data_IF_447732190592
#
_entry.id   IF_447732190592
#
_cell.length_a   1.000
_cell.length_b   1.000
_cell.length_c   1.000
_cell.angle_alpha   90.00
_cell.angle_beta   90.00
_cell.angle_gamma   90.00
#
_symmetry.space_group_name_H-M   'P 1'
#
loop_
_entity.id
_entity.type
_entity.pdbx_description
1 polymer ?
#
# COMPACT_ATOMS: atom_id res chain seq x y z
N UNK A 1 16.44 8.54 8.60
CA UNK A 1 15.07 9.21 7.51
C UNK A 1 14.17 9.26 8.28
N UNK A 2 14.36 10.01 9.52
CA UNK A 2 13.45 10.45 11.12
C UNK A 2 12.77 11.77 10.58
N UNK A 3 13.04 12.46 9.99
CA UNK A 3 12.26 13.84 9.30
C UNK A 3 11.30 13.27 8.82
N UNK A 4 11.30 12.22 7.27
CA UNK A 4 10.19 12.02 6.73
C UNK A 4 9.09 10.66 7.08
N UNK A 5 9.98 10.71 8.17
CA UNK A 5 8.89 9.19 9.11
C UNK A 5 7.67 10.03 9.93
N UNK A 6 8.65 11.01 10.57
CA UNK A 6 7.57 11.79 11.47
C UNK A 6 8.00 11.92 12.73
N UNK A 7 9.57 12.29 12.46
CA UNK A 7 9.66 11.95 13.93
C UNK A 7 9.85 13.65 14.56
N UNK A 8 9.83 13.74 16.13
CA UNK A 8 9.60 15.29 16.65
C UNK A 8 10.59 15.06 17.59
N UNK A 9 10.63 13.90 18.59
CA UNK A 9 11.37 13.82 19.64
C UNK A 9 12.48 12.38 19.41
N UNK A 10 13.64 12.23 20.20
CA UNK A 10 14.05 11.38 19.71
C UNK A 10 13.80 9.93 20.47
N UNK A 11 12.52 9.94 21.05
CA UNK A 11 11.73 8.85 21.74
C UNK A 11 10.41 8.07 20.31
N UNK A 12 10.44 8.96 19.45
CA UNK A 12 9.60 8.81 18.23
C UNK A 12 9.86 7.09 17.80
N UNK A 13 9.18 6.55 17.09
CA UNK A 13 9.40 4.85 16.86
C UNK A 13 8.71 5.14 15.53
N UNK A 14 8.18 5.80 15.10
CA UNK A 14 7.52 5.70 13.79
C UNK A 14 8.33 5.16 12.19
N UNK A 15 7.70 4.67 11.86
CA UNK A 15 8.39 3.83 10.48
C UNK A 15 7.91 4.73 9.25
N UNK A 16 9.15 4.75 8.51
CA UNK A 16 9.32 5.40 6.90
C UNK A 16 8.50 4.20 6.01
N UNK A 17 7.58 4.82 5.16
CA UNK A 17 7.57 3.91 3.99
C UNK A 17 8.51 4.26 2.72
N UNK A 18 9.00 3.61 2.15
CA UNK A 18 9.10 3.55 0.41
C UNK A 18 8.16 2.95 -0.43
N UNK A 19 7.27 4.16 -1.64
CA UNK A 19 6.54 3.70 -2.30
C UNK A 19 7.26 3.98 -3.56
N UNK A 20 7.34 2.23 -4.65
CA UNK A 20 8.14 2.55 -5.87
C UNK A 20 6.51 2.13 -6.57
N UNK A 21 6.97 2.67 -7.94
CA UNK A 21 5.96 2.78 -8.95
C UNK A 21 6.63 2.26 -10.15
N UNK A 22 6.18 1.30 -11.31
CA UNK A 22 6.51 1.38 -12.79
C UNK A 22 5.10 0.83 -13.58
N UNK A 23 5.37 1.89 -14.41
CA UNK A 23 4.03 1.70 -15.89
C UNK A 23 4.27 0.31 -16.34
N UNK A 24 3.02 0.06 -16.16
CA UNK A 24 2.49 -1.75 -17.20
C UNK A 24 2.71 -1.56 -18.32
N UNK A 25 3.61 -2.26 -19.02
CA UNK A 25 3.53 -2.55 -20.48
C UNK A 25 3.87 -1.29 -21.29
N UNK A 26 4.59 -0.55 -20.73
CA UNK A 26 5.53 1.08 -21.43
C UNK A 26 5.79 0.52 -22.87
N UNK A 27 6.34 -0.51 -22.55
CA UNK A 27 7.37 -0.55 -24.03
C UNK A 27 6.14 -1.38 -25.19
N UNK A 28 5.16 -1.73 -24.60
CA UNK A 28 4.16 -2.04 -25.94
C UNK A 28 3.04 -0.43 -26.25
N UNK A 29 2.68 -0.05 -25.15
CA UNK A 29 2.31 1.58 -25.57
C UNK A 29 3.02 2.21 -26.33
N UNK A 30 4.35 2.66 -26.28
CA UNK A 30 5.19 3.09 -26.86
C UNK A 30 5.74 2.88 -28.14
N UNK A 31 5.49 1.17 -28.51
CA UNK A 31 6.21 0.22 -29.68
C UNK A 31 4.69 0.46 -30.42
N UNK A 32 3.79 0.75 -29.82
CA UNK A 32 2.74 0.91 -30.89
C UNK A 32 2.43 2.16 -31.56
N UNK A 33 3.29 3.08 -31.59
CA UNK A 33 2.99 4.17 -32.12
C UNK A 33 3.84 4.57 -33.45
N UNK A 34 2.34 4.95 -33.97
CA UNK A 34 2.76 5.48 -35.80
C UNK A 34 3.45 6.48 -36.11
N UNK A 35 3.10 7.90 -35.21
CA UNK A 35 4.04 8.36 -35.73
C UNK A 35 4.42 9.51 -34.45
N UNK A 36 5.98 10.11 -34.83
CA UNK A 36 6.67 10.91 -33.89
C UNK A 36 5.58 11.78 -33.29
N UNK A 37 4.65 12.37 -33.32
CA UNK A 37 3.52 13.45 -32.92
C UNK A 37 3.13 12.27 -31.62
N UNK A 38 2.62 11.46 -32.36
CA UNK A 38 1.69 10.56 -31.40
C UNK A 38 2.89 10.21 -29.96
N UNK A 39 3.93 9.83 -30.58
CA UNK A 39 5.24 9.55 -29.44
C UNK A 39 5.09 10.98 -28.14
N UNK A 40 5.40 12.05 -28.83
CA UNK A 40 5.69 12.97 -27.95
C UNK A 40 4.11 13.39 -27.34
N UNK A 41 3.37 13.11 -27.79
CA UNK A 41 1.62 13.33 -27.04
C UNK A 41 1.71 12.10 -25.68
N UNK A 42 1.83 11.04 -26.08
CA UNK A 42 2.18 9.92 -25.34
C UNK A 42 3.16 10.10 -24.23
N UNK A 43 4.42 10.64 -24.39
CA UNK A 43 5.79 10.93 -23.75
C UNK A 43 5.04 11.69 -22.54
N UNK A 44 4.89 12.92 -23.26
CA UNK A 44 4.14 14.05 -22.83
C UNK A 44 3.08 13.87 -21.58
N UNK A 45 1.99 13.00 -22.17
CA UNK A 45 0.63 12.72 -20.99
C UNK A 45 0.82 11.82 -20.05
N UNK A 46 1.64 10.57 -20.10
CA UNK A 46 2.60 9.90 -19.24
C UNK A 46 3.20 11.02 -17.97
N UNK A 47 4.24 11.89 -18.48
CA UNK A 47 5.87 12.59 -17.15
C UNK A 47 4.45 13.73 -16.47
N UNK A 48 3.04 14.16 -17.21
CA UNK A 48 2.39 15.29 -16.96
C UNK A 48 1.49 14.59 -16.06
N UNK A 49 1.19 13.49 -16.29
CA UNK A 49 -0.35 12.58 -15.92
C UNK A 49 0.18 12.21 -14.26
N UNK A 50 1.79 11.69 -14.03
CA UNK A 50 2.74 11.31 -13.02
C UNK A 50 2.82 12.41 -11.74
N UNK A 51 2.86 13.59 -12.73
CA UNK A 51 3.42 14.62 -11.57
C UNK A 51 1.70 15.35 -11.24
N UNK A 52 0.51 15.28 -12.61
CA UNK A 52 -0.72 15.77 -11.94
C UNK A 52 -1.25 14.89 -10.85
N UNK A 53 -1.14 13.23 -10.59
CA UNK A 53 -1.68 12.27 -9.77
C UNK A 53 -1.15 12.65 -8.19
N UNK A 54 0.28 12.89 -8.74
CA UNK A 54 1.03 13.29 -7.43
C UNK A 54 0.31 14.95 -6.74
N UNK A 55 0.75 15.98 -7.19
CA UNK A 55 0.11 17.18 -7.06
C UNK A 55 -1.65 17.24 -6.59
N UNK A 56 -2.08 16.62 -7.34
CA UNK A 56 -3.70 16.77 -6.76
C UNK A 56 -3.73 15.45 -5.44
N UNK A 57 -3.14 14.68 -5.48
CA UNK A 57 -3.39 14.00 -3.76
C UNK A 57 -2.83 14.65 -3.02
N UNK A 58 -1.47 15.39 -3.05
CA UNK A 58 -1.23 16.39 -2.26
C UNK A 58 -2.04 17.63 -2.06
N UNK A 59 -2.81 18.06 -2.81
CA UNK A 59 -3.70 18.74 -2.42
C UNK A 59 -5.00 18.41 -2.01
N UNK A 60 -5.32 16.68 -1.93
CA UNK A 60 -6.61 16.18 -1.13
C UNK A 60 -6.26 16.29 0.35
N UNK A 61 -4.70 16.12 0.38
CA UNK A 61 -4.58 16.24 1.77
C UNK A 61 -4.60 17.68 2.84
N UNK A 62 -4.28 18.80 1.62
CA UNK A 62 -3.91 20.22 2.11
C UNK A 62 -5.59 20.41 2.04
N UNK A 63 -7.05 19.79 1.74
CA UNK A 63 -8.10 20.00 2.10
C UNK A 63 -8.61 19.08 3.19
N UNK A 64 -7.99 18.21 3.54
CA UNK A 64 -8.71 17.16 4.38
C UNK A 64 -8.95 17.75 5.82
N UNK A 65 -7.80 18.52 6.36
CA UNK A 65 -8.14 18.98 7.59
C UNK A 65 -7.93 20.71 7.54
N UNK A 66 -8.27 20.80 9.07
CA UNK A 66 -8.81 22.25 9.20
C UNK A 66 -7.58 22.72 9.96
N UNK A 67 -6.81 21.76 10.52
CA UNK A 67 -5.46 22.10 10.86
C UNK A 67 -4.35 22.40 10.27
N UNK A 68 -3.77 24.19 9.59
CA UNK A 68 -2.95 24.64 8.57
C UNK A 68 -1.71 23.80 8.66
N UNK A 69 -1.24 23.63 10.45
CA UNK A 69 0.36 23.55 10.81
C UNK A 69 0.10 22.02 10.30
N UNK A 70 -0.50 21.52 10.59
CA UNK A 70 -0.85 19.31 10.26
C UNK A 70 -0.24 19.74 8.91
N UNK A 71 -1.48 19.94 8.06
CA UNK A 71 -1.30 19.33 6.79
C UNK A 71 0.03 20.15 6.27
N UNK A 72 0.44 21.22 6.64
CA UNK A 72 1.35 21.83 5.42
C UNK A 72 2.46 20.76 6.42
N UNK A 73 3.26 19.85 7.39
CA UNK A 73 3.96 19.22 7.98
C UNK A 73 3.95 18.14 6.83
N UNK A 74 2.65 17.81 6.91
CA UNK A 74 2.38 16.18 6.51
C UNK A 74 3.17 16.68 4.77
N UNK A 75 2.61 17.78 4.02
CA UNK A 75 2.99 17.64 2.43
C UNK A 75 4.11 17.92 2.49
N UNK A 76 5.04 19.08 3.74
CA UNK A 76 6.29 18.91 2.95
C UNK A 76 7.53 17.46 3.88
N UNK A 77 6.91 17.10 4.42
CA UNK A 77 7.76 15.34 4.95
C UNK A 77 7.50 14.82 3.72
N UNK A 78 6.24 14.46 2.60
CA UNK A 78 6.21 14.19 1.49
C UNK A 78 6.78 14.47 0.59
N UNK A 79 6.99 15.82 0.05
CA UNK A 79 7.61 16.66 -0.76
C UNK A 79 9.35 16.39 -0.27
N UNK A 80 9.66 16.80 0.99
CA UNK A 80 11.10 16.14 1.13
C UNK A 80 11.53 14.83 0.46
N UNK A 81 10.44 13.48 0.71
CA UNK A 81 10.40 12.07 0.26
C UNK A 81 10.60 12.01 -1.06
N UNK A 82 10.27 12.69 -1.84
CA UNK A 82 10.64 12.55 -3.75
C UNK A 82 11.68 12.36 -3.94
N UNK A 83 12.16 11.20 -4.26
CA UNK A 83 13.30 11.12 -5.23
C UNK A 83 13.31 11.39 -6.65
N UNK A 84 12.59 10.32 -7.14
CA UNK A 84 12.41 11.21 -8.31
C UNK A 84 10.79 10.40 -8.99
N UNK A 85 10.02 11.20 -9.48
CA UNK A 85 8.91 11.23 -10.24
C UNK A 85 8.66 12.03 -11.64
N UNK A 86 9.01 11.12 -12.35
CA UNK A 86 8.71 11.32 -13.92
C UNK A 86 8.60 10.45 -14.74
N UNK A 87 8.06 10.30 -15.63
CA UNK A 87 7.93 9.03 -16.85
C UNK A 87 6.92 8.33 -16.27
N UNK A 88 7.33 6.89 -16.25
CA UNK A 88 6.62 5.58 -15.98
C UNK A 88 7.27 5.29 -14.70
N UNK A 89 8.54 5.51 -14.44
CA UNK A 89 9.50 5.00 -12.54
C UNK A 89 8.94 6.45 -11.89
N UNK A 90 8.52 5.78 -10.90
CA UNK A 90 8.48 6.48 -9.40
C UNK A 90 8.50 6.38 -8.14
N UNK A 91 9.57 6.54 -7.64
CA UNK A 91 10.13 6.44 -5.95
C UNK A 91 9.95 7.53 -4.90
N UNK A 92 9.46 7.23 -3.88
CA UNK A 92 9.20 7.99 -3.10
C UNK A 92 9.26 7.75 -1.87
N UNK A 93 9.84 8.19 -0.46
CA UNK A 93 9.48 8.57 0.68
C UNK A 93 8.54 9.49 1.47
N UNK A 94 7.77 8.34 2.14
CA UNK A 94 6.12 9.10 2.94
C UNK A 94 6.38 8.30 4.36
N UNK A 95 5.59 9.45 5.50
CA UNK A 95 5.64 8.82 6.85
C UNK A 95 4.53 7.64 6.25
N UNK A 96 4.90 6.31 7.02
CA UNK A 96 4.14 4.75 6.94
C UNK A 96 2.40 5.16 6.90
N UNK A 97 1.86 6.03 8.16
CA UNK A 97 0.76 5.91 8.59
C UNK A 97 -0.27 6.48 7.06
N UNK A 98 0.32 7.49 6.07
CA UNK A 98 -0.30 7.81 5.02
C UNK A 98 -0.02 6.96 3.50
N UNK A 99 0.95 6.53 3.40
CA UNK A 99 1.73 5.87 2.26
C UNK A 99 0.91 4.52 1.47
N UNK A 100 -0.10 3.85 1.96
CA UNK A 100 -1.17 3.46 1.33
C UNK A 100 -2.21 4.01 0.92
N UNK A 101 -2.66 5.06 1.95
CA UNK A 101 -4.23 5.63 1.30
C UNK A 101 -3.39 6.53 0.47
N UNK A 102 -2.24 7.34 0.49
CA UNK A 102 -1.33 8.16 -0.50
C UNK A 102 -1.49 7.33 -1.66
N UNK A 103 -1.04 6.27 -2.33
CA UNK A 103 -0.68 5.39 -3.15
C UNK A 103 -2.00 4.88 -3.66
N UNK A 104 -3.21 4.56 -2.95
CA UNK A 104 -4.71 4.32 -3.57
C UNK A 104 -5.30 5.29 -4.32
N UNK A 105 -5.00 6.79 -3.63
CA UNK A 105 -5.98 7.92 -4.35
C UNK A 105 -5.14 8.27 -5.73
N UNK A 106 -3.74 8.23 -5.43
CA UNK A 106 -2.47 8.40 -6.31
C UNK A 106 -3.08 7.82 -7.75
N UNK A 107 -2.56 6.69 -7.54
CA UNK A 107 -2.93 5.06 -8.62
C UNK A 107 -4.21 5.17 -8.93
N UNK A 108 -5.33 5.80 -8.33
CA UNK A 108 -7.11 5.53 -8.79
C UNK A 108 -6.98 6.32 -10.21
N UNK A 109 -6.23 7.54 -10.07
CA UNK A 109 -5.86 8.45 -11.14
C UNK A 109 -5.04 8.03 -12.43
N UNK A 110 -4.33 7.07 -12.21
CA UNK A 110 -3.28 7.16 -13.04
C UNK A 110 -3.69 6.08 -14.93
N UNK A 111 -4.57 5.70 -15.10
CA UNK A 111 -5.31 5.12 -15.98
C UNK A 111 -6.09 6.90 -16.71
N UNK A 112 -6.27 7.64 -15.94
CA UNK A 112 -7.44 8.74 -16.49
C UNK A 112 -5.98 9.94 -17.18
N UNK A 113 -5.00 9.74 -16.04
CA UNK A 113 -3.99 10.70 -16.40
C UNK A 113 -3.29 10.73 -17.32
N UNK A 114 -2.94 9.51 -17.38
CA UNK A 114 -1.19 8.93 -18.04
C UNK A 114 -2.07 8.25 -19.16
N UNK A 115 -2.93 7.32 -19.43
CA UNK A 115 -3.07 6.35 -19.97
C UNK A 115 -2.12 4.81 -19.54
N UNK A 116 -1.83 4.87 -18.55
CA UNK A 116 -1.25 3.89 -18.20
C UNK A 116 -1.55 3.25 -16.98
N UNK A 117 -1.59 2.08 -16.55
CA UNK A 117 -1.96 1.40 -15.13
C UNK A 117 -0.28 1.40 -14.69
N UNK A 118 -0.30 1.15 -13.52
CA UNK A 118 1.01 1.19 -12.44
C UNK A 118 0.73 -0.32 -11.45
N UNK A 119 1.96 -0.81 -11.95
CA UNK A 119 2.43 -1.93 -10.36
C UNK A 119 3.52 -1.26 -9.11
N UNK A 120 2.69 -1.42 -8.37
CA UNK A 120 3.46 -0.57 -6.92
C UNK A 120 3.79 -1.61 -5.81
N UNK A 121 5.11 -0.86 -5.22
CA UNK A 121 5.17 -2.21 -3.99
C UNK A 121 5.57 0.03 -2.86
N UNK A 122 5.14 -1.10 -1.63
CA UNK A 122 5.25 -0.27 -0.63
C UNK A 122 5.74 -1.15 0.44
N UNK A 123 7.17 -0.50 1.03
CA UNK A 123 7.47 -1.04 2.02
C UNK A 123 7.83 -0.09 3.67
N UNK A 124 7.21 -0.31 4.43
CA UNK A 124 7.38 -0.25 6.15
C UNK A 124 8.80 -0.69 6.60
N UNK A 125 9.74 0.54 7.16
CA UNK A 125 11.01 -0.19 7.67
C UNK A 125 11.02 0.84 8.88
N UNK A 126 11.94 0.86 9.87
CA UNK A 126 12.38 1.86 10.63
C UNK A 126 13.28 2.21 9.90
N UNK A 127 13.12 4.20 10.43
CA UNK A 127 14.02 5.15 9.63
C UNK A 127 15.55 5.11 9.70
N UNK A 128 15.98 4.50 10.49
CA UNK A 128 17.53 3.69 10.73
C UNK A 128 17.67 2.49 9.73
N UNK A 129 17.27 2.01 9.01
CA UNK A 129 17.14 0.84 8.28
C UNK A 129 18.28 1.55 6.99
N UNK A 130 19.40 0.76 6.62
CA UNK A 130 20.07 0.87 5.89
C UNK A 130 19.40 1.07 3.82
N UNK A 131 18.92 2.49 3.21
CA UNK A 131 18.12 2.71 2.49
C UNK A 131 18.24 2.41 1.26
N UNK A 132 19.78 1.42 1.25
CA UNK A 132 20.00 0.87 -0.61
C UNK A 132 19.08 -0.68 -0.20
N UNK A 133 19.28 -1.58 1.16
CA UNK A 133 18.25 -2.49 1.06
C UNK A 133 16.93 -1.93 0.86
N UNK A 134 16.38 -1.58 1.44
CA UNK A 134 14.85 -0.89 0.99
C UNK A 134 14.38 -0.95 0.06
N UNK A 135 15.53 -0.04 -0.55
CA UNK A 135 15.21 0.34 -2.17
C UNK A 135 15.33 -1.43 -2.94
N UNK A 136 16.09 -1.78 -2.68
CA UNK A 136 15.88 -3.70 -3.29
C UNK A 136 14.73 -4.08 -3.17
N UNK A 137 14.31 -4.32 -1.83
CA UNK A 137 13.17 -4.90 -1.18
C UNK A 137 11.69 -4.39 -1.45
N UNK A 138 12.01 -2.93 -2.15
CA UNK A 138 10.56 -2.64 -2.72
C UNK A 138 10.70 -2.17 -3.68
N UNK A 139 11.32 -2.71 -4.94
CA UNK A 139 11.81 -2.94 -6.11
C UNK A 139 11.53 -4.53 -6.42
N UNK A 140 11.72 -5.57 -5.82
CA UNK A 140 11.29 -6.89 -5.74
C UNK A 140 10.06 -6.83 -5.69
N UNK A 141 9.17 -6.50 -4.65
CA UNK A 141 8.06 -6.10 -4.53
C UNK A 141 7.00 -5.58 -5.40
N UNK A 142 7.64 -4.89 -5.94
CA UNK A 142 6.79 -4.18 -7.11
C UNK A 142 6.65 -4.75 -8.28
N UNK A 143 8.47 -5.77 -8.61
CA UNK A 143 7.94 -6.72 -9.60
C UNK A 143 6.99 -7.67 -9.25
N UNK A 144 6.50 -8.27 -7.92
CA UNK A 144 5.83 -9.22 -7.35
C UNK A 144 4.39 -8.51 -7.66
N UNK A 145 4.31 -7.54 -7.54
CA UNK A 145 2.95 -6.98 -7.15
C UNK A 145 2.01 -6.68 -8.69
N UNK A 146 2.69 -7.33 -10.38
CA UNK A 146 2.43 -6.77 -11.16
C UNK A 146 1.19 -7.77 -11.47
N UNK A 147 0.06 -7.17 -11.97
CA UNK A 147 -0.88 -7.98 -12.44
C UNK A 147 -0.68 -8.56 -13.99
N UNK A 148 -0.96 -9.84 -14.60
CA UNK A 148 -0.38 -10.37 -15.73
C UNK A 148 -1.10 -9.68 -16.73
N UNK A 149 -1.76 -9.38 -16.67
CA UNK A 149 -3.10 -8.98 -17.35
C UNK A 149 -2.49 -6.89 -18.32
N UNK A 150 -2.00 -6.66 -17.01
CA UNK A 150 -1.78 -4.75 -16.69
C UNK A 150 -2.99 -4.20 -17.58
N UNK A 151 -4.24 -4.48 -16.99
CA UNK A 151 -5.21 -3.69 -17.11
C UNK A 151 -5.61 -2.90 -16.19
N UNK A 152 -5.00 -2.98 -14.81
CA UNK A 152 -5.14 -2.73 -13.31
C UNK A 152 -3.75 -1.99 -13.39
N UNK A 153 -3.65 -1.19 -12.31
CA UNK A 153 -3.02 -0.80 -11.53
C UNK A 153 -3.01 -1.57 -10.11
N UNK A 154 -1.93 -1.98 -9.61
CA UNK A 154 -1.66 -2.79 -8.30
C UNK A 154 -0.75 -1.99 -7.39
N UNK A 155 -1.35 -2.95 -6.05
CA UNK A 155 -0.25 -2.58 -4.87
C UNK A 155 -0.10 -3.57 -3.98
N UNK A 156 1.05 -3.66 -3.47
CA UNK A 156 2.05 -4.89 -2.80
C UNK A 156 2.20 -4.03 -1.62
N UNK A 157 2.04 -4.45 -0.67
CA UNK A 157 2.37 -4.12 1.02
C UNK A 157 3.23 -4.92 1.65
N UNK A 158 4.31 -4.71 2.35
CA UNK A 158 5.32 -5.25 3.25
C UNK A 158 5.20 -4.23 4.38
N UNK A 159 5.76 -5.07 5.52
CA UNK A 159 6.32 -4.05 6.37
C UNK A 159 7.18 -5.12 7.60
N UNK A 160 8.70 -4.31 7.65
CA UNK A 160 9.78 -5.15 8.45
C UNK A 160 9.73 -4.94 9.57
N UNK A 161 9.55 -5.28 10.62
CA UNK A 161 9.87 -4.65 12.20
C UNK A 161 11.21 -4.83 13.07
N UNK A 162 11.70 -6.02 12.16
CA UNK A 162 13.26 -6.38 13.33
C UNK A 162 14.42 -7.17 11.98
N UNK A 163 13.37 -7.67 10.95
CA UNK A 163 14.49 -8.22 9.87
C UNK A 163 14.76 -7.27 9.25
N UNK A 164 16.18 -7.18 8.32
CA UNK A 164 16.54 -6.04 7.16
C UNK A 164 16.02 -6.33 6.05
N UNK A 165 15.02 -5.95 5.67
CA UNK A 165 14.22 -5.64 4.52
C UNK A 165 15.34 -5.55 3.40
N UNK A 166 15.59 -6.59 2.77
CA UNK A 166 16.69 -6.83 1.60
C UNK A 166 15.47 -7.56 0.68
N UNK A 167 16.55 -7.66 -0.89
CA UNK A 167 15.43 -8.42 -2.16
C UNK A 167 15.40 -9.67 -1.74
N UNK A 168 16.49 -10.80 -1.34
CA UNK A 168 16.21 -11.60 -0.89
C UNK A 168 15.68 -12.20 0.21
N UNK A 169 15.20 -11.33 1.26
CA UNK A 169 14.39 -11.47 2.45
C UNK A 169 12.92 -11.32 1.56
N UNK A 170 13.06 -10.48 1.05
CA UNK A 170 11.27 -10.40 0.14
C UNK A 170 11.02 -11.42 -0.95
N UNK A 171 11.61 -12.07 -1.68
CA UNK A 171 11.82 -12.74 -2.67
C UNK A 171 11.75 -14.29 -1.15
N UNK A 172 11.88 -14.59 -0.38
CA UNK A 172 11.93 -15.88 0.73
C UNK A 172 10.57 -15.59 1.18
N UNK A 173 9.77 -14.28 2.08
CA UNK A 173 9.55 -13.82 2.55
C UNK A 173 8.07 -14.30 1.60
N UNK A 174 7.85 -13.94 0.38
CA UNK A 174 6.70 -14.44 -0.18
C UNK A 174 6.55 -15.46 -0.94
N UNK A 175 7.92 -16.75 -1.31
CA UNK A 175 7.73 -17.85 -1.14
C UNK A 175 7.53 -18.92 0.25
N UNK A 176 7.64 -18.35 1.22
CA UNK A 176 7.14 -18.95 2.85
C UNK A 176 5.48 -18.71 2.60
N UNK A 177 4.75 -17.64 2.40
CA UNK A 177 3.63 -17.40 1.97
C UNK A 177 2.99 -17.84 0.94
N UNK A 178 3.34 -18.41 -0.33
CA UNK A 178 2.45 -18.44 -1.74
C UNK A 178 3.07 -20.22 -2.14
N UNK A 179 2.02 -20.95 -1.50
CA UNK A 179 2.39 -22.14 -2.10
C UNK A 179 1.49 -21.89 -3.59
N UNK A 180 1.69 -22.78 -4.25
CA UNK A 180 1.61 -22.67 -5.54
C UNK A 180 -0.03 -22.90 -6.26
N UNK A 181 -0.73 -23.56 -5.62
CA UNK A 181 -2.26 -23.28 -5.89
C UNK A 181 -3.15 -22.80 -4.91
N UNK A 182 -2.59 -22.63 -3.66
CA UNK A 182 -3.40 -22.55 -2.31
C UNK A 182 -2.78 -21.49 -1.42
N UNK A 183 -2.96 -20.48 -1.53
CA UNK A 183 -2.38 -19.15 -0.62
C UNK A 183 -3.37 -18.10 -0.16
N UNK A 184 -3.03 -17.49 1.35
CA UNK A 184 -3.40 -15.98 1.80
C UNK A 184 -2.24 -15.03 1.32
N UNK A 185 -1.51 -14.86 0.60
CA UNK A 185 -0.58 -13.87 -0.13
C UNK A 185 -1.17 -13.38 -1.35
N UNK A 186 -1.46 -12.39 -1.62
CA UNK A 186 -1.63 -12.32 -3.61
C UNK A 186 -0.72 -11.26 -3.44
N UNK A 187 -0.13 -10.61 -3.12
CA UNK A 187 0.60 -9.33 -3.19
C UNK A 187 0.42 -8.60 -4.47
N UNK A 188 -0.39 -8.58 -5.90
CA UNK A 188 -0.75 -8.05 -6.41
C UNK A 188 -1.96 -7.51 -6.25
N UNK A 189 -2.72 -6.77 -5.43
CA UNK A 189 -3.88 -6.13 -4.95
C UNK A 189 -4.60 -5.04 -6.14
N UNK A 190 -5.42 -5.71 -6.77
CA UNK A 190 -6.19 -4.20 -7.46
C UNK A 190 -5.93 -3.35 -6.31
N UNK A 191 -6.50 -1.76 -6.43
CA UNK A 191 -5.87 -0.58 -6.14
C UNK A 191 -7.37 -0.49 -5.28
N UNK A 192 -8.73 -1.24 -6.38
CA UNK A 192 -9.94 -1.32 -5.80
C UNK A 192 -10.42 -1.68 -4.71
N UNK A 193 -9.42 -3.06 -4.58
CA UNK A 193 -9.74 -3.74 -3.55
C UNK A 193 -9.18 -3.16 -2.04
N UNK A 194 -7.71 -2.72 -2.71
CA UNK A 194 -7.35 -2.01 -1.46
C UNK A 194 -7.95 -0.99 -0.57
N UNK A 195 -8.73 0.23 -1.64
CA UNK A 195 -9.45 0.90 -1.50
C UNK A 195 -11.17 1.17 -0.76
N UNK A 196 -11.51 -0.50 -0.91
CA UNK A 196 -12.75 -1.36 -0.52
C UNK A 196 -12.26 -1.45 1.07
N UNK A 197 -10.83 -2.02 1.07
CA UNK A 197 -10.70 -2.43 2.58
C UNK A 197 -10.11 -0.96 3.28
N UNK A 198 -9.78 0.22 2.76
CA UNK A 198 -9.12 1.17 3.47
C UNK A 198 -10.92 2.05 4.17
N UNK A 199 -11.82 1.95 2.98
CA UNK A 199 -13.10 2.46 3.53
C UNK A 199 -13.74 1.72 4.63
N UNK A 200 -14.26 0.13 4.35
CA UNK A 200 -14.33 -0.06 5.51
C UNK A 200 -13.72 -0.07 6.97
N UNK A 201 -12.64 -0.25 7.18
CA UNK A 201 -11.41 -0.14 8.40
C UNK A 201 -11.82 1.91 8.43
N UNK A 202 -12.20 2.75 7.73
CA UNK A 202 -12.25 4.23 7.50
C UNK A 202 -10.74 4.47 7.48
N UNK A 203 -10.27 4.22 6.89
CA UNK A 203 -8.65 5.08 6.48
C UNK A 203 -8.41 5.44 5.58
N UNK A 204 -9.55 5.86 4.63
CA UNK A 204 -9.51 6.24 3.27
C UNK A 204 -9.47 8.00 3.47
N UNK A 205 -9.75 8.48 4.79
CA UNK A 205 -10.12 10.03 5.03
C UNK A 205 -8.90 10.50 5.17
N UNK A 206 -8.02 11.56 4.66
CA UNK A 206 -6.94 11.84 5.21
C UNK A 206 -6.77 12.52 6.46
N UNK A 207 -8.39 13.72 6.71
CA UNK A 207 -8.53 13.98 7.94
C UNK A 207 -8.27 13.05 9.27
N UNK A 208 -9.31 12.46 9.25
CA UNK A 208 -9.11 11.27 10.30
C UNK A 208 -7.71 10.76 10.04
N UNK A 209 -6.79 10.25 9.33
CA UNK A 209 -5.64 9.69 9.23
C UNK A 209 -4.31 10.81 9.80
N UNK A 210 -4.85 12.03 9.33
CA UNK A 210 -4.11 13.06 9.86
C UNK A 210 -3.94 13.40 11.39
N UNK A 211 -5.48 13.33 12.30
CA UNK A 211 -6.03 13.06 13.17
C UNK A 211 -5.20 12.43 14.60
N UNK A 212 -5.41 10.64 13.77
CA UNK A 212 -4.57 9.94 14.95
C UNK A 212 -3.38 9.74 14.39
N UNK A 213 -2.78 10.14 13.53
CA UNK A 213 -0.96 10.41 13.38
C UNK A 213 -0.64 11.51 14.15
N UNK A 214 -1.33 12.34 14.53
CA UNK A 214 -1.08 13.60 15.94
C UNK A 214 -1.24 13.45 17.13
N UNK A 215 -2.24 12.39 16.97
CA UNK A 215 -2.38 11.92 18.56
C UNK A 215 -2.25 10.57 18.54
N UNK A 216 -0.58 9.84 18.79
CA UNK A 216 -0.06 8.92 18.72
C UNK A 216 -0.64 7.77 19.69
N UNK A 217 -0.81 8.12 20.91
CA UNK A 217 -1.64 7.07 21.45
C UNK A 217 -3.26 6.95 21.53
N UNK A 218 -3.98 7.45 21.16
CA UNK A 218 -5.25 7.44 20.54
C UNK A 218 -5.09 6.72 19.33
N UNK A 219 -4.77 7.68 18.03
CA UNK A 219 -4.47 6.64 17.56
C UNK A 219 -3.59 5.07 17.01
N UNK A 220 -2.55 4.91 17.96
CA UNK A 220 -2.07 3.26 18.04
C UNK A 220 -3.43 2.48 18.77
N UNK A 221 -4.50 3.13 19.47
CA UNK A 221 -5.83 2.25 19.94
C UNK A 221 -6.29 2.08 19.28
N UNK A 222 -7.02 3.18 18.49
CA UNK A 222 -7.92 3.01 17.00
C UNK A 222 -7.57 2.01 16.08
N UNK A 223 -6.17 2.14 15.95
CA UNK A 223 -5.61 1.08 14.65
C UNK A 223 -5.43 -0.25 14.94
N UNK A 224 -4.91 -0.47 16.74
CA UNK A 224 -4.92 -1.96 17.24
C UNK A 224 -6.20 -2.59 16.93
N UNK A 225 -7.16 -1.64 17.79
CA UNK A 225 -8.68 -2.61 17.48
C UNK A 225 -9.10 -2.93 16.54
N UNK A 226 -9.12 -2.19 15.06
CA UNK A 226 -9.38 -2.42 13.93
C UNK A 226 -8.66 -3.70 13.39
N UNK A 227 -7.05 -3.69 13.79
CA UNK A 227 -6.28 -4.62 13.22
C UNK A 227 -6.39 -5.57 14.01
N UNK A 228 -6.66 -5.85 15.47
CA UNK A 228 -7.33 -6.88 16.09
C UNK A 228 -7.68 -8.30 15.27
N UNK A 229 -8.50 -8.11 14.24
CA UNK A 229 -9.06 -9.15 14.18
C UNK A 229 -8.57 -10.09 13.06
N UNK A 230 -8.09 -9.25 12.18
CA UNK A 230 -6.74 -9.48 11.26
C UNK A 230 -6.10 -10.28 11.55
N UNK A 231 -5.17 -9.65 12.73
CA UNK A 231 -3.89 -10.41 13.23
C UNK A 231 -4.25 -11.87 14.31
N UNK A 232 -5.58 -12.10 14.49
CA UNK A 232 -6.14 -13.65 15.52
C UNK A 232 -6.01 -13.89 13.66
N UNK A 233 -6.39 -14.14 12.93
CA UNK A 233 -6.75 -15.07 11.82
C UNK A 233 -5.30 -14.82 11.41
N UNK A 234 -4.31 -14.14 11.09
CA UNK A 234 -3.42 -14.06 10.54
C UNK A 234 -2.29 -14.95 11.31
N UNK A 235 -2.34 -14.59 12.96
CA UNK A 235 -1.47 -16.02 13.64
C UNK A 235 -2.39 -17.26 13.99
N UNK A 236 -3.27 -17.47 13.63
CA UNK A 236 -3.88 -18.77 13.15
C UNK A 236 -3.10 -19.07 12.17
N UNK A 237 -3.19 -18.92 11.06
CA UNK A 237 -2.57 -18.88 9.47
C UNK A 237 -1.54 -19.47 9.64
N UNK A 238 -0.63 -18.62 10.53
CA UNK A 238 1.02 -19.35 10.52
C UNK A 238 1.20 -20.30 11.33
N UNK A 239 0.29 -20.45 11.79
CA UNK A 239 0.19 -22.02 13.11
C UNK A 239 -0.62 -23.39 12.26
N UNK A 240 -1.44 -22.94 11.18
CA UNK A 240 -2.19 -24.27 10.60
C UNK A 240 -2.05 -24.34 8.88
N UNK A 241 -2.49 -25.04 8.73
CA UNK A 241 -2.36 -25.35 7.54
C UNK A 241 -3.54 -24.68 6.53
N UNK A 242 -3.71 -24.37 4.98
CA UNK A 242 -4.50 -23.51 4.12
C UNK A 242 -5.94 -24.03 4.56
N UNK A 243 -6.53 -24.94 4.40
CA UNK A 243 -7.95 -25.44 4.83
C UNK A 243 -8.11 -25.25 5.98
N UNK A 244 -7.42 -25.32 6.92
CA UNK A 244 -7.75 -25.62 8.58
C UNK A 244 -8.33 -23.72 8.82
N UNK A 245 -7.17 -23.15 8.33
CA UNK A 245 -7.60 -21.75 8.14
C UNK A 245 -8.65 -21.51 7.56
N UNK A 246 -9.27 -21.81 6.37
CA UNK A 246 -10.25 -20.98 5.70
C UNK A 246 -11.24 -22.07 6.14
N UNK A 247 -11.62 -22.69 7.24
CA UNK A 247 -12.58 -23.19 7.80
C UNK A 247 -13.05 -22.05 9.32
N UNK A 248 -11.77 -22.08 9.53
CA UNK A 248 -11.58 -21.19 10.66
C UNK A 248 -12.34 -19.86 10.24
N UNK A 249 -11.58 -19.26 9.19
CA UNK A 249 -13.04 -17.82 8.15
C UNK A 249 -13.77 -17.96 8.02
N UNK A 250 -14.74 -19.06 8.27
CA UNK A 250 -15.91 -19.49 7.34
C UNK A 250 -16.56 -19.72 8.47
N UNK A 251 -16.08 -20.75 9.87
CA UNK A 251 -16.68 -20.33 10.90
C UNK A 251 -17.10 -19.17 11.53
N UNK A 252 -15.86 -18.46 11.44
CA UNK A 252 -15.84 -16.95 12.33
C UNK A 252 -17.29 -16.62 11.89
N UNK A 253 -16.96 -16.28 10.85
CA UNK A 253 -17.99 -15.74 9.91
C UNK A 253 -19.02 -15.78 10.23
N UNK A 254 -19.57 -17.13 10.30
CA UNK A 254 -21.31 -17.51 10.36
C UNK A 254 -21.25 -17.27 11.71
N UNK A 255 -20.31 -17.00 12.80
CA UNK A 255 -20.64 -16.80 14.63
C UNK A 255 -21.21 -15.21 14.49
N UNK A 256 -20.52 -14.53 13.76
CA UNK A 256 -20.56 -13.10 13.77
C UNK A 256 -21.60 -12.27 13.29
N UNK A 257 -22.09 -11.48 14.09
CA UNK A 257 -23.21 -10.44 13.53
C UNK A 257 -23.17 -10.00 12.32
N UNK A 258 -24.73 -9.63 11.61
CA UNK A 258 -24.71 -10.13 9.95
C UNK A 258 -24.21 -8.65 10.16
N UNK A 259 -23.55 -7.46 10.58
CA UNK A 259 -23.18 -6.44 10.25
C UNK A 259 -21.85 -6.08 10.84
N UNK A 260 -21.16 -7.22 11.60
CA UNK A 260 -19.73 -6.50 12.43
C UNK A 260 -18.83 -6.93 11.25
N UNK A 261 -17.89 -6.38 11.73
CA UNK A 261 -17.07 -5.83 11.39
C UNK A 261 -15.74 -6.71 10.85
N UNK A 262 -16.05 -7.87 11.61
CA UNK A 262 -15.45 -9.29 11.65
C UNK A 262 -15.83 -10.26 9.76
N UNK A 263 -17.15 -10.28 9.85
CA UNK A 263 -18.39 -10.32 8.67
C UNK A 263 -17.76 -9.92 7.80
N UNK A 264 -17.69 -8.49 7.97
CA UNK A 264 -17.15 -8.25 6.62
C UNK A 264 -15.79 -7.68 5.62
N UNK A 265 -14.66 -8.07 6.85
CA UNK A 265 -13.36 -8.38 6.52
C UNK A 265 -13.18 -9.37 5.50
N UNK A 266 -14.00 -10.71 5.90
CA UNK A 266 -14.38 -12.16 5.80
C UNK A 266 -14.83 -11.86 4.73
N UNK A 267 -15.45 -11.53 4.22
CA UNK A 267 -16.29 -11.37 2.71
C UNK A 267 -15.32 -10.40 1.83
N UNK A 268 -14.53 -9.51 2.49
CA UNK A 268 -14.13 -8.73 1.70
C UNK A 268 -12.53 -9.76 1.24
N UNK A 269 -11.99 -10.29 1.87
CA UNK A 269 -11.14 -11.57 1.47
C UNK A 269 -11.18 -12.60 0.54
N UNK A 270 -12.70 -13.40 0.85
CA UNK A 270 -12.89 -14.73 0.50
C UNK A 270 -13.71 -14.30 -1.01
N UNK A 271 -14.68 -13.37 -0.64
CA UNK A 271 -16.31 -13.28 -1.58
C UNK A 271 -15.72 -12.91 -3.07
N UNK A 272 -16.17 -13.82 -3.86
CA UNK A 272 -16.23 -13.11 -5.56
C UNK A 272 -14.30 -13.56 -6.03
N UNK A 273 -14.02 -14.65 -5.64
CA UNK A 273 -12.69 -15.14 -5.93
C UNK A 273 -12.91 -16.41 -6.18
N UNK A 274 -12.29 -17.08 -7.40
CA UNK A 274 -12.76 -18.82 -8.16
C UNK A 274 -11.50 -19.12 -7.79
N UNK A 275 -10.16 -18.49 -7.63
CA UNK A 275 -8.78 -19.31 -6.75
C UNK A 275 -8.82 -19.50 -5.58
N UNK A 276 -8.06 -20.24 -5.17
CA UNK A 276 -8.00 -20.18 -3.94
C UNK A 276 -6.77 -19.65 -2.81
N UNK A 277 -7.13 -18.69 -3.85
CA UNK A 277 -5.40 -17.34 -3.11
C UNK A 277 -6.65 -15.95 -2.50
N UNK A 278 -6.31 -16.15 -1.80
CA UNK A 278 -7.05 -14.94 -0.73
C UNK A 278 -6.31 -13.78 0.11
N UNK A 279 -6.30 -12.46 0.14
CA UNK A 279 -5.24 -11.04 -0.12
C UNK A 279 -5.43 -11.51 2.19
N UNK A 280 -5.65 -12.35 2.75
CA UNK A 280 -5.09 -12.07 3.92
C UNK A 280 -4.17 -11.62 4.75
N UNK A 281 -3.12 -11.93 4.51
CA UNK A 281 -2.01 -10.93 4.92
C UNK A 281 -1.66 -10.03 4.23
N UNK A 282 -1.96 -9.75 3.40
CA UNK A 282 -1.90 -8.24 2.41
C UNK A 282 -3.00 -7.58 3.10
N UNK A 283 -4.09 -7.26 3.61
CA UNK A 283 -5.08 -6.65 4.14
C UNK A 283 -4.03 -6.67 5.50
N UNK A 284 -3.69 -7.65 6.34
CA UNK A 284 -2.94 -7.28 7.06
C UNK A 284 -1.61 -6.61 7.39
N UNK A 285 -0.62 -6.51 6.32
CA UNK A 285 0.40 -5.57 6.44
C UNK A 285 -0.20 -4.18 5.52
N UNK A 286 -1.34 -4.18 4.98
CA UNK A 286 -2.33 -2.50 4.80
C UNK A 286 -2.04 -1.94 5.66
N UNK A 287 -2.66 -2.64 6.87
CA UNK A 287 -3.41 -2.15 8.00
C UNK A 287 -1.78 -2.11 8.90
N UNK A 288 -1.51 -2.99 9.44
CA UNK A 288 0.37 -3.00 9.67
C UNK A 288 0.84 -1.37 9.17
N UNK A 289 1.41 -1.54 8.34
CA UNK A 289 1.59 -0.28 7.71
C UNK A 289 1.39 1.34 8.18
N UNK A 290 0.11 1.20 8.28
CA UNK A 290 -0.52 2.47 8.83
C UNK A 290 0.38 2.31 10.29
N UNK A 291 -0.46 1.15 11.21
CA UNK A 291 0.12 1.27 12.45
C UNK A 291 1.06 1.16 12.71
N UNK A 292 2.43 1.31 12.23
CA UNK A 292 3.70 1.45 12.87
C UNK A 292 4.27 3.07 12.45
N UNK A 293 3.13 3.64 11.84
CA UNK A 293 3.73 5.13 11.40
C UNK A 293 2.92 5.97 12.03
N UNK A 294 1.98 5.86 13.37
CA UNK A 294 1.69 6.47 14.36
C UNK A 294 2.24 5.84 15.65
#
# INVERSE_FOLDING_TARGET
>A
MEIIAGYRTTSDSRYIALIKADGNNAGKIFGNTVTFSEYVDKSFRLDFGVKKMFYDTLLDIMRASSDESIKKDLVSRILLGVLYLGGDDIMLLSPSAIAVPFAVKMFKRSLEYTGFTFKVGIISVKPDHPVQFAYGAVNALMEESKIHTGEKSSIGVLVFSSTLASEGVVKSDLKNYRKEKESFLVVSNDVDDVERLLNLMELDDFGKLMELYWNPEEGRKVIRDKIRSLERFVNYADTHDFYNTLAYLIRSKAKSEENSLIKRIIDLTIKGRDDFVFPLYDYYFILKSIRVGI
#
